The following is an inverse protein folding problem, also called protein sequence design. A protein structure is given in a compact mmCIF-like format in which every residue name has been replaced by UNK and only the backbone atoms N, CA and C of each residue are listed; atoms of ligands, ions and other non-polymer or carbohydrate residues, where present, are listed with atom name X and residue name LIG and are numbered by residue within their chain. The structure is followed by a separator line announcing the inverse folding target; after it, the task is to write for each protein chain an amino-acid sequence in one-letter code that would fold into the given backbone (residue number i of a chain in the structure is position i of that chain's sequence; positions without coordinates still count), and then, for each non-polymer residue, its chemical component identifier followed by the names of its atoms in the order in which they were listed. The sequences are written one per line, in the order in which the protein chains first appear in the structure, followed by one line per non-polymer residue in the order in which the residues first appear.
data_IF_878301551313
#
_entry.id   IF_878301551313
#
_cell.length_a   1.000
_cell.length_b   1.000
_cell.length_c   1.000
_cell.angle_alpha   90.00
_cell.angle_beta   90.00
_cell.angle_gamma   90.00
#
_symmetry.space_group_name_H-M   'P 1'
#
loop_
_entity.id
_entity.type
_entity.pdbx_description
1 polymer ?
#
# COMPACT_ATOMS: atom_id res chain seq x y z
N UNK A 1 -21.81 19.90 14.08
CA UNK A 1 -20.38 18.91 14.98
C UNK A 1 -21.34 17.55 14.72
N UNK A 2 -20.44 16.59 13.99
CA UNK A 2 -20.44 15.15 13.86
C UNK A 2 -19.55 14.14 15.53
N UNK A 3 -20.40 14.04 16.15
CA UNK A 3 -20.00 13.64 17.12
C UNK A 3 -18.96 12.45 16.94
N UNK A 4 -17.65 12.21 17.63
CA UNK A 4 -16.57 11.00 16.76
C UNK A 4 -17.27 9.19 16.87
N UNK A 5 -17.98 9.33 17.90
CA UNK A 5 -18.87 7.78 17.96
C UNK A 5 -20.02 7.91 16.69
N UNK A 6 -20.23 8.32 15.78
CA UNK A 6 -20.52 8.55 14.25
C UNK A 6 -20.04 8.62 13.33
N UNK A 7 -18.57 8.85 13.19
CA UNK A 7 -17.78 8.21 12.58
C UNK A 7 -17.45 6.98 11.76
N UNK A 8 -17.28 6.91 10.11
CA UNK A 8 -16.64 5.58 9.53
C UNK A 8 -15.03 5.60 10.01
N UNK A 9 -15.55 3.88 10.07
CA UNK A 9 -13.69 4.10 10.09
C UNK A 9 -12.84 4.45 9.28
N UNK A 10 -13.11 4.62 7.96
CA UNK A 10 -12.56 5.51 6.99
C UNK A 10 -12.25 7.17 7.07
N UNK A 11 -13.42 7.31 7.41
CA UNK A 11 -13.37 8.77 8.29
C UNK A 11 -12.45 9.52 9.14
N UNK A 12 -12.15 8.15 10.36
CA UNK A 12 -11.79 8.36 11.31
C UNK A 12 -10.01 8.34 10.79
N UNK A 13 -10.07 7.57 10.04
CA UNK A 13 -8.66 7.06 9.35
C UNK A 13 -7.97 8.71 8.90
N UNK A 14 -9.19 9.05 7.90
CA UNK A 14 -8.51 10.09 7.51
C UNK A 14 -8.32 11.39 8.59
N UNK A 15 -9.33 11.52 9.76
CA UNK A 15 -9.05 12.36 10.94
C UNK A 15 -7.45 12.10 11.38
N UNK A 16 -7.23 11.13 11.69
CA UNK A 16 -5.83 10.72 12.06
C UNK A 16 -4.42 11.33 11.69
N UNK A 17 -4.88 10.74 9.87
CA UNK A 17 -3.73 11.23 8.99
C UNK A 17 -3.50 12.76 9.00
N UNK A 18 -4.28 13.08 8.95
CA UNK A 18 -4.62 14.59 8.85
C UNK A 18 -4.11 15.29 9.92
N UNK A 19 -4.19 14.86 11.32
CA UNK A 19 -3.74 15.16 12.59
C UNK A 19 -2.25 15.07 12.35
N UNK A 20 -1.68 13.98 11.93
CA UNK A 20 -0.27 13.66 11.77
C UNK A 20 0.23 14.99 11.07
N UNK A 21 -0.04 15.46 9.69
CA UNK A 21 0.25 16.44 9.15
C UNK A 21 0.10 17.64 9.06
N UNK A 22 -0.44 17.95 10.77
CA UNK A 22 0.03 18.97 11.17
C UNK A 22 1.09 19.83 11.50
N UNK A 23 1.63 18.65 11.55
CA UNK A 23 3.49 18.96 12.52
C UNK A 23 4.48 19.20 10.98
N UNK A 24 3.95 19.10 9.58
CA UNK A 24 4.58 18.94 8.49
C UNK A 24 6.00 17.71 8.51
N UNK A 25 5.75 16.34 9.25
CA UNK A 25 6.57 15.69 9.25
C UNK A 25 7.21 15.48 8.02
N UNK A 26 8.50 14.78 8.68
CA UNK A 26 9.70 14.14 7.46
C UNK A 26 9.58 12.84 7.24
N UNK A 27 9.12 12.20 8.24
CA UNK A 27 8.34 10.72 8.35
C UNK A 27 7.16 10.55 9.41
N UNK A 28 6.29 9.48 8.22
CA UNK A 28 4.98 9.35 8.56
C UNK A 28 4.89 7.99 8.72
N UNK A 29 4.57 7.38 10.28
CA UNK A 29 4.60 6.28 10.48
C UNK A 29 2.83 6.04 10.68
N UNK A 30 2.46 5.03 9.79
CA UNK A 30 1.50 4.13 10.02
C UNK A 30 1.03 2.68 10.64
N UNK A 31 0.57 2.87 11.80
CA UNK A 31 0.35 1.07 12.17
C UNK A 31 -1.02 0.82 11.87
N UNK A 32 -1.45 -0.34 11.02
CA UNK A 32 -2.83 -0.65 10.27
C UNK A 32 -3.52 0.64 9.80
N UNK A 33 -3.26 1.33 8.95
CA UNK A 33 -3.76 2.32 8.74
C UNK A 33 -5.26 1.93 7.97
N UNK A 34 -5.94 1.02 7.34
CA UNK A 34 -6.82 0.03 6.82
C UNK A 34 -7.88 -0.34 7.57
N UNK A 35 -7.57 -1.04 9.22
CA UNK A 35 -8.04 -1.41 9.33
C UNK A 35 -9.43 -0.79 10.26
N UNK A 36 -10.54 -1.72 10.06
CA UNK A 36 -11.61 -1.21 9.88
C UNK A 36 -12.52 -0.62 8.98
N UNK A 37 -11.49 -0.22 7.39
CA UNK A 37 -12.05 0.01 6.67
C UNK A 37 -12.37 -0.77 5.95
N UNK A 38 -13.38 -0.32 4.68
CA UNK A 38 -14.31 -1.75 3.71
C UNK A 38 -13.19 -0.94 2.63
N UNK A 39 -13.33 -2.30 1.79
CA UNK A 39 -12.51 -2.53 0.55
C UNK A 39 -11.93 -1.51 -0.64
N UNK A 40 -13.70 -0.14 -0.62
CA UNK A 40 -13.71 0.70 -1.35
C UNK A 40 -12.77 2.00 -0.25
N UNK A 41 -12.68 2.14 0.52
CA UNK A 41 -12.20 2.92 1.32
C UNK A 41 -10.75 2.49 1.54
N UNK A 42 -10.45 1.36 1.57
CA UNK A 42 -9.01 1.29 1.77
C UNK A 42 -8.28 1.80 0.42
N UNK A 43 -8.87 1.38 -0.78
CA UNK A 43 -8.37 2.20 -1.59
C UNK A 43 -8.28 3.44 -1.87
N UNK A 44 -9.18 4.49 -1.58
CA UNK A 44 -9.11 5.72 -1.17
C UNK A 44 -7.73 6.25 -0.14
N UNK A 45 -7.76 5.45 0.59
CA UNK A 45 -7.26 6.09 1.98
C UNK A 45 -5.28 5.62 1.22
N UNK A 46 -4.77 4.77 0.72
CA UNK A 46 -3.67 4.26 0.18
C UNK A 46 -3.04 5.15 -1.01
N UNK A 47 -4.58 5.93 -1.72
CA UNK A 47 -4.33 6.96 -2.78
C UNK A 47 -4.33 8.15 -2.36
N UNK A 48 -4.55 8.64 -1.05
CA UNK A 48 -4.95 9.88 -0.31
C UNK A 48 -3.44 9.33 0.32
N UNK A 49 -2.99 8.68 1.15
CA UNK A 49 -1.25 8.13 1.92
C UNK A 49 -0.52 8.55 0.70
N UNK A 50 -0.63 7.81 -0.73
CA UNK A 50 0.32 8.47 -1.80
C UNK A 50 0.21 9.65 -2.01
N UNK A 51 -0.84 10.70 -2.23
CA UNK A 51 -0.69 12.29 -2.67
C UNK A 51 -0.09 12.81 -1.23
N UNK A 52 -0.16 12.65 -0.24
CA UNK A 52 0.06 13.50 1.30
C UNK A 52 1.85 13.00 0.72
N UNK A 53 2.22 11.92 0.91
CA UNK A 53 4.10 11.31 0.28
C UNK A 53 4.35 12.31 -0.53
N UNK A 54 3.53 12.43 -1.40
CA UNK A 54 4.38 13.36 -3.05
C UNK A 54 3.88 14.75 -2.49
N UNK A 55 3.32 15.17 -1.63
CA UNK A 55 2.49 17.00 -1.68
C UNK A 55 3.80 17.26 -0.30
N UNK A 56 3.86 16.66 0.43
CA UNK A 56 4.75 17.06 1.57
C UNK A 56 6.18 16.51 2.07
N UNK A 57 6.47 15.77 0.29
CA UNK A 57 7.90 15.10 0.81
C UNK A 57 8.09 14.30 1.58
N UNK A 58 7.05 13.51 2.60
CA UNK A 58 7.74 12.85 3.50
C UNK A 58 7.93 11.23 3.24
N UNK A 59 8.73 10.92 3.92
CA UNK A 59 8.65 9.45 3.88
C UNK A 59 7.42 8.39 4.71
N UNK A 60 7.07 7.48 4.15
CA UNK A 60 6.24 6.81 4.78
C UNK A 60 6.58 5.52 5.49
N UNK A 61 6.79 5.44 6.76
CA UNK A 61 6.63 3.73 7.41
C UNK A 61 5.34 2.88 7.28
N UNK A 62 5.31 2.33 6.81
CA UNK A 62 3.73 1.20 6.95
C UNK A 62 3.87 0.17 7.72
N UNK A 63 3.34 -0.28 8.68
CA UNK A 63 3.09 -1.47 9.29
C UNK A 63 1.61 -2.13 9.11
N UNK A 64 1.38 -3.31 8.69
CA UNK A 64 0.37 -3.49 8.10
C UNK A 64 0.58 -5.43 7.91
N UNK A 65 -0.92 -6.20 7.98
CA UNK A 65 -0.35 -7.40 7.75
C UNK A 65 -0.94 -8.16 6.18
N UNK A 66 -1.50 -7.37 5.57
CA UNK A 66 -2.71 -7.09 4.33
C UNK A 66 -1.64 -6.95 3.54
N UNK A 67 -0.96 -8.34 2.93
CA UNK A 67 -0.04 -8.51 1.74
C UNK A 67 -0.16 -8.27 0.30
N UNK A 68 -1.63 -7.94 -0.02
CA UNK A 68 -2.23 -7.05 -1.35
C UNK A 68 -1.81 -6.38 -1.33
N UNK A 69 -1.78 -4.92 -0.36
CA UNK A 69 -1.50 -3.98 -0.05
C UNK A 69 -0.76 -3.34 -0.55
N UNK A 70 0.03 -3.85 1.03
CA UNK A 70 2.05 -3.94 1.09
C UNK A 70 2.51 -3.78 -0.34
N UNK A 71 2.28 -5.05 -1.50
CA UNK A 71 3.51 -5.54 -2.32
C UNK A 71 2.32 -4.30 -3.41
N UNK A 72 1.20 -3.93 -3.42
CA UNK A 72 0.87 -3.20 -4.62
C UNK A 72 1.09 -1.63 -4.54
N UNK A 73 1.11 -0.90 -2.93
CA UNK A 73 1.21 -0.17 -2.69
C UNK A 73 2.97 0.70 -2.00
N UNK A 74 3.48 0.04 -2.14
CA UNK A 74 5.25 0.44 -1.49
C UNK A 74 6.26 -0.04 -2.52
N UNK A 75 7.42 1.14 -1.66
CA UNK A 75 8.36 1.21 -3.25
C UNK A 75 9.67 0.34 -2.16
N UNK A 76 9.30 -0.26 -0.90
CA UNK A 76 10.34 -1.25 -0.50
C UNK A 76 9.29 -2.04 0.93
N UNK A 77 9.68 -3.40 0.89
CA UNK A 77 8.77 -3.93 1.91
C UNK A 77 10.14 -4.25 2.90
N UNK A 78 9.70 -4.70 4.44
CA UNK A 78 10.76 -5.23 5.19
C UNK A 78 9.61 -6.10 5.83
N UNK A 79 10.05 -7.59 5.84
CA UNK A 79 9.50 -8.56 5.99
C UNK A 79 9.98 -8.72 7.95
N UNK A 80 9.54 -8.77 8.82
CA UNK A 80 9.52 -9.12 10.12
C UNK A 80 9.02 -10.71 10.98
N UNK A 81 9.86 -11.26 11.50
CA UNK A 81 9.52 -12.15 12.12
C UNK A 81 10.48 -12.99 13.53
N UNK A 82 10.22 -11.84 14.04
CA UNK A 82 11.19 -11.63 15.20
C UNK A 82 12.54 -10.95 15.31
N UNK A 83 12.51 -11.01 14.01
CA UNK A 83 14.32 -10.40 12.88
C UNK A 83 13.99 -10.05 11.64
N UNK A 84 14.34 -9.56 11.00
CA UNK A 84 14.31 -9.28 10.28
C UNK A 84 14.68 -10.15 8.86
N UNK A 85 13.82 -11.00 8.05
CA UNK A 85 13.73 -12.29 7.56
C UNK A 85 13.92 -11.60 6.11
N UNK A 86 13.36 -10.36 5.41
CA UNK A 86 13.85 -10.36 4.00
C UNK A 86 13.79 -8.88 4.15
N UNK A 87 14.70 -7.91 3.55
CA UNK A 87 13.85 -6.68 2.95
C UNK A 87 14.24 -6.58 1.27
N UNK A 88 13.85 -5.58 0.24
CA UNK A 88 13.60 -5.23 -0.95
C UNK A 88 12.56 -4.87 -1.45
N UNK A 89 12.13 -4.57 -3.17
CA UNK A 89 11.15 -4.69 -3.45
C UNK A 89 10.12 -5.74 -3.35
N UNK A 90 8.74 -5.50 -3.67
CA UNK A 90 7.80 -5.91 -3.21
C UNK A 90 8.07 -7.63 -4.49
N UNK A 91 8.94 -7.07 -5.60
CA UNK A 91 9.00 -8.46 -6.90
C UNK A 91 9.93 -9.40 -5.72
N UNK A 92 11.35 -8.58 -5.00
CA UNK A 92 12.01 -9.37 -4.87
C UNK A 92 11.66 -9.96 -3.24
N UNK A 93 10.98 -9.52 -2.42
CA UNK A 93 10.30 -10.29 -1.40
C UNK A 93 9.41 -11.26 -1.43
N UNK A 94 8.55 -10.99 -2.37
CA UNK A 94 7.35 -11.94 -2.68
C UNK A 94 8.08 -13.49 -3.27
N UNK A 95 9.70 -13.07 -3.80
CA UNK A 95 10.28 -14.24 -4.43
C UNK A 95 11.02 -14.94 -2.94
N UNK A 96 11.11 -14.73 -1.92
CA UNK A 96 12.37 -14.65 -1.36
C UNK A 96 12.22 -16.00 -0.08
N UNK A 97 12.75 -16.89 -0.04
CA UNK A 97 12.23 -18.28 0.71
C UNK A 97 11.79 -17.93 1.92
N UNK A 98 12.23 -17.56 2.43
CA UNK A 98 11.47 -17.08 4.33
C UNK A 98 10.31 -16.30 3.83
N UNK A 99 9.84 -15.24 3.23
CA UNK A 99 8.54 -15.28 3.04
C UNK A 99 8.13 -16.10 2.52
N UNK A 100 7.97 -17.11 1.33
CA UNK A 100 7.38 -18.05 1.47
C UNK A 100 6.91 -18.97 2.18
N UNK A 101 8.46 -19.53 3.03
CA UNK A 101 7.78 -20.02 4.34
C UNK A 101 6.63 -19.28 5.34
N UNK A 102 6.73 -18.13 5.42
CA UNK A 102 5.82 -17.68 6.29
C UNK A 102 4.76 -17.69 6.01
N UNK A 103 4.61 -17.25 4.42
CA UNK A 103 3.12 -16.61 3.80
C UNK A 103 2.38 -17.46 2.97
N UNK A 104 3.38 -18.74 2.52
CA UNK A 104 2.95 -19.91 1.57
C UNK A 104 2.91 -19.35 -0.20
N UNK A 105 2.67 -20.43 -0.37
CA UNK A 105 3.00 -20.16 -1.92
C UNK A 105 1.52 -20.00 -2.26
N UNK A 106 0.54 -19.86 -1.85
CA UNK A 106 -1.03 -19.53 -2.13
C UNK A 106 -1.15 -17.78 -2.10
N UNK A 107 -0.91 -17.38 -1.08
CA UNK A 107 -0.48 -15.86 -0.78
C UNK A 107 0.12 -15.01 -2.36
N UNK A 108 1.49 -15.95 -2.86
CA UNK A 108 2.07 -15.43 -3.77
C UNK A 108 1.31 -15.28 -5.22
N UNK A 109 0.49 -16.64 -5.13
CA UNK A 109 -0.31 -16.66 -6.61
C UNK A 109 -0.89 -15.60 -6.58
N UNK A 110 -1.83 -15.06 -5.39
CA UNK A 110 -2.90 -14.10 -5.24
C UNK A 110 -1.97 -12.95 -5.67
N UNK A 111 -0.85 -12.55 -4.80
CA UNK A 111 -0.19 -11.07 -5.14
C UNK A 111 0.31 -10.91 -6.82
N UNK A 112 0.58 -12.18 -7.23
CA UNK A 112 1.25 -12.27 -8.91
C UNK A 112 0.26 -11.92 -9.88
N UNK A 113 -1.28 -11.82 -9.86
CA UNK A 113 -2.61 -12.05 -10.52
C UNK A 113 -2.44 -10.55 -10.13
N UNK A 114 -2.38 -9.81 -8.86
CA UNK A 114 -2.62 -8.75 -8.65
C UNK A 114 -1.64 -7.46 -9.70
N UNK A 115 -0.27 -7.65 -9.53
CA UNK A 115 0.86 -6.91 -10.13
C UNK A 115 0.53 -7.36 -11.78
N UNK A 116 0.01 -8.07 -12.38
CA UNK A 116 -0.20 -8.17 -13.78
C UNK A 116 -1.01 -7.22 -14.23
N UNK A 117 -2.32 -6.23 -13.31
CA UNK A 117 -2.83 -5.58 -13.54
C UNK A 117 -2.85 -4.12 -14.15
N UNK A 118 -1.70 -3.80 -13.86
CA UNK A 118 -1.20 -2.54 -13.44
C UNK A 118 -0.01 -2.34 -14.82
N UNK A 119 0.41 -3.07 -15.41
CA UNK A 119 1.10 -3.24 -16.82
C UNK A 119 0.68 -2.46 -18.10
N UNK A 120 -0.09 -0.90 -17.83
CA UNK A 120 -0.93 -0.51 -18.88
C UNK A 120 0.19 0.98 -18.68
N UNK A 121 0.84 0.97 -19.76
CA UNK A 121 1.75 2.52 -20.09
C UNK A 121 0.46 3.00 -20.62
N UNK A 122 0.80 4.47 -19.75
CA UNK A 122 -0.35 5.61 -19.97
C UNK A 122 0.44 6.42 -20.92
N UNK A 123 0.09 7.32 -21.89
CA UNK A 123 0.62 8.14 -22.44
C UNK A 123 0.70 9.47 -21.64
N UNK A 124 1.31 9.91 -22.51
CA UNK A 124 1.34 11.72 -21.61
C UNK A 124 -0.40 12.46 -21.28
N UNK A 125 -1.54 11.39 -21.98
CA UNK A 125 -2.53 12.41 -22.16
C UNK A 125 -3.17 11.81 -21.47
N UNK A 126 -2.91 10.15 -20.37
CA UNK A 126 -3.72 9.39 -19.80
C UNK A 126 -4.87 7.89 -20.48
N UNK A 127 -4.23 8.27 -22.46
CA UNK A 127 -5.35 7.20 -22.82
C UNK A 127 -3.93 5.73 -22.50
N UNK A 128 -5.37 4.80 -22.26
CA UNK A 128 -4.25 3.25 -22.39
C UNK A 128 -4.12 2.87 -23.67
N UNK A 129 -2.73 2.15 -24.18
CA UNK A 129 -2.36 2.14 -25.32
C UNK A 129 -2.03 0.30 -25.11
N UNK A 130 -2.68 -0.10 -25.72
CA UNK A 130 -2.60 -1.59 -26.13
C UNK A 130 -2.13 -1.83 -27.11
N UNK A 131 -0.87 -2.63 -26.66
CA UNK A 131 0.59 -3.34 -27.82
C UNK A 131 -0.36 -4.29 -28.23
N UNK A 132 -0.77 -4.21 -29.15
CA UNK A 132 -0.88 -5.17 -30.19
C UNK A 132 0.36 -5.99 -30.86
N UNK A 133 0.84 -7.37 -30.21
CA UNK A 133 1.69 -8.32 -30.93
C UNK A 133 1.08 -8.95 -31.89
N UNK A 134 1.57 -8.00 -33.05
CA UNK A 134 1.41 -8.88 -33.94
C UNK A 134 2.76 -9.96 -34.54
N UNK A 135 2.33 -11.30 -34.54
CA UNK A 135 3.81 -11.93 -34.95
C UNK A 135 3.31 -13.60 -34.61
#
# INVERSE_FOLDING_TARGET
RTPLAGVSGGEFQRVLLARALLRAPQLLVLDEPVQGVDVNGQAELYGLINEVRRRHHCAVLMISHDLHLVMASTDTVLCLNKHVCCAGKPEVVSAHPEFLQLFGKQAVSEIAVYTHHHDHAHDLHGHVVEQHHHG
#
